data_IF_428349192027
#
_entry.id   IF_428349192027
#
_cell.length_a   1.000
_cell.length_b   1.000
_cell.length_c   1.000
_cell.angle_alpha   90.00
_cell.angle_beta   90.00
_cell.angle_gamma   90.00
#
_symmetry.space_group_name_H-M   'P 1'
#
loop_
_entity.id
_entity.type
_entity.pdbx_description
1 polymer ?
#
# COMPACT_ATOMS: atom_id res chain seq x y z
N UNK A 1 10.66 11.94 0.50
CA UNK A 1 11.61 10.75 0.26
C UNK A 1 11.90 9.98 1.43
N UNK A 2 11.85 10.61 2.59
CA UNK A 2 11.87 9.92 3.93
C UNK A 2 11.00 8.92 3.59
N UNK A 3 9.41 8.81 3.87
CA UNK A 3 8.56 8.08 4.38
C UNK A 3 7.88 7.51 2.57
N UNK A 4 8.83 7.46 1.60
CA UNK A 4 8.90 6.51 0.69
C UNK A 4 9.67 5.53 0.27
N UNK A 5 10.72 5.62 0.98
CA UNK A 5 11.29 4.17 0.81
C UNK A 5 10.54 2.82 1.60
N UNK A 6 10.64 1.65 1.39
CA UNK A 6 9.85 0.51 1.19
C UNK A 6 9.81 0.34 2.54
N UNK A 7 8.84 0.24 3.29
CA UNK A 7 8.83 -0.16 4.45
C UNK A 7 9.33 0.86 5.67
N UNK A 8 9.31 1.82 5.39
CA UNK A 8 9.29 3.04 6.51
C UNK A 8 8.31 3.54 6.49
N UNK A 9 7.21 3.43 7.62
CA UNK A 9 6.00 3.52 8.31
C UNK A 9 6.50 4.80 9.24
N UNK A 10 7.47 4.92 9.56
CA UNK A 10 7.80 5.51 10.99
C UNK A 10 9.43 6.20 10.93
N UNK A 11 9.92 7.17 11.18
CA UNK A 11 10.91 7.89 10.85
C UNK A 11 11.33 8.57 12.09
N UNK A 12 12.33 8.52 12.68
CA UNK A 12 12.71 8.98 14.14
C UNK A 12 13.06 10.47 13.69
N UNK A 13 12.67 11.70 15.00
CA UNK A 13 12.77 12.86 14.85
C UNK A 13 14.23 13.44 14.08
N UNK A 14 15.18 12.97 14.65
CA UNK A 14 16.41 13.23 13.98
C UNK A 14 17.03 12.78 12.72
N UNK A 15 16.09 11.60 12.10
CA UNK A 15 16.16 11.48 10.57
C UNK A 15 15.55 12.25 9.76
N UNK A 16 14.37 12.91 10.10
CA UNK A 16 12.66 13.85 9.43
C UNK A 16 14.09 15.17 9.58
N UNK A 17 14.57 15.55 10.96
CA UNK A 17 14.98 16.47 10.62
C UNK A 17 16.27 17.15 9.88
N UNK A 18 16.89 16.00 9.76
CA UNK A 18 18.75 16.07 9.06
C UNK A 18 18.14 15.92 7.51
N UNK A 19 17.15 15.11 6.98
CA UNK A 19 16.91 14.78 5.97
C UNK A 19 15.94 16.04 5.22
N UNK A 20 14.98 16.77 6.33
CA UNK A 20 14.65 18.09 5.84
C UNK A 20 15.75 19.24 5.68
N UNK A 21 16.59 19.25 6.89
CA UNK A 21 17.84 20.13 6.73
C UNK A 21 18.30 20.28 5.11
N UNK A 22 18.67 19.54 4.77
CA UNK A 22 19.26 18.65 3.13
C UNK A 22 18.40 19.77 2.20
N UNK A 23 16.94 19.10 2.40
CA UNK A 23 16.22 19.71 1.58
C UNK A 23 15.68 21.00 0.66
N UNK A 24 16.06 21.36 2.43
CA UNK A 24 16.02 23.36 2.69
C UNK A 24 17.27 23.85 1.85
N UNK A 25 18.38 23.66 2.51
CA UNK A 25 19.53 23.60 1.70
C UNK A 25 19.15 23.64 0.41
N UNK A 26 19.38 22.71 0.03
CA UNK A 26 19.03 22.60 -1.75
C UNK A 26 17.45 23.58 -2.30
N UNK A 27 16.71 23.51 -1.61
CA UNK A 27 15.59 24.76 -2.14
C UNK A 27 16.48 25.91 -2.18
N UNK A 28 17.00 26.53 -1.37
CA UNK A 28 18.07 27.51 -0.92
C UNK A 28 19.36 27.70 -2.26
N UNK A 29 19.11 26.97 -2.68
CA UNK A 29 20.27 26.56 -4.19
C UNK A 29 19.87 27.19 -5.49
N UNK A 30 18.34 27.38 -5.06
CA UNK A 30 17.56 27.64 -6.59
C UNK A 30 17.09 28.66 -6.46
N UNK A 31 17.45 29.55 -7.47
CA UNK A 31 17.57 30.72 -7.50
C UNK A 31 16.36 31.72 -7.57
N UNK A 32 14.99 31.04 -8.20
CA UNK A 32 13.76 30.78 -8.26
C UNK A 32 12.93 30.60 -7.26
N UNK A 33 13.03 30.30 -6.26
CA UNK A 33 12.39 29.46 -5.14
C UNK A 33 12.45 30.85 -4.30
N UNK A 34 11.28 30.95 -3.58
CA UNK A 34 10.96 31.52 -2.35
C UNK A 34 11.53 30.95 -0.93
N UNK A 35 12.73 31.33 -0.73
CA UNK A 35 13.82 30.00 0.72
C UNK A 35 12.58 29.97 1.73
N UNK A 36 13.24 28.68 2.09
CA UNK A 36 12.33 28.20 3.21
C UNK A 36 13.05 29.39 4.78
N UNK A 37 12.28 29.73 5.52
CA UNK A 37 12.93 30.76 6.70
C UNK A 37 12.95 29.88 7.95
N UNK A 38 11.88 29.19 7.79
CA UNK A 38 12.11 28.16 9.62
C UNK A 38 12.91 27.15 9.24
N UNK A 39 13.19 27.07 10.71
CA UNK A 39 14.10 25.92 10.78
C UNK A 39 13.83 24.65 10.39
N UNK A 40 14.08 23.18 10.44
CA UNK A 40 13.59 21.79 10.57
C UNK A 40 12.79 21.71 11.55
N UNK A 41 12.89 21.78 12.35
CA UNK A 41 12.11 21.82 13.84
C UNK A 41 10.59 22.36 13.80
N UNK A 42 10.54 23.72 13.36
CA UNK A 42 9.62 24.29 13.29
C UNK A 42 9.06 23.77 12.35
N UNK A 43 9.08 23.51 11.48
CA UNK A 43 8.08 22.75 10.42
C UNK A 43 7.78 21.48 10.57
N UNK A 44 8.57 20.55 11.34
CA UNK A 44 8.17 19.09 11.98
C UNK A 44 6.71 19.39 13.23
N UNK A 45 6.92 20.73 14.24
CA UNK A 45 6.21 21.31 14.85
C UNK A 45 4.80 21.44 14.63
N UNK A 46 5.19 22.68 13.40
CA UNK A 46 3.68 22.86 12.20
C UNK A 46 3.22 21.83 11.65
N UNK A 47 3.55 20.75 11.41
CA UNK A 47 2.97 19.20 10.31
C UNK A 47 2.02 18.30 11.49
N UNK A 48 2.54 18.98 12.42
CA UNK A 48 1.40 17.85 13.60
C UNK A 48 0.55 18.63 14.14
N UNK A 49 0.60 19.83 14.15
CA UNK A 49 -0.62 20.69 14.79
C UNK A 49 -1.17 20.41 14.24
N UNK A 50 -2.64 20.69 14.92
CA UNK A 50 -4.42 20.35 15.11
C UNK A 50 -4.95 21.28 13.73
N UNK A 51 -4.14 22.54 12.99
CA UNK A 51 -4.64 22.52 11.99
C UNK A 51 -4.17 22.34 10.75
N UNK A 52 -3.03 21.89 10.28
CA UNK A 52 -2.31 20.86 9.25
C UNK A 52 -2.41 19.67 9.49
N UNK A 53 -2.41 18.96 10.43
CA UNK A 53 -2.42 17.39 10.54
C UNK A 53 -1.59 16.71 10.03
N UNK A 54 -0.58 17.09 9.05
CA UNK A 54 0.16 16.32 8.27
C UNK A 54 1.17 15.19 8.39
N UNK A 55 1.44 15.41 10.06
CA UNK A 55 2.33 14.20 10.66
C UNK A 55 1.38 13.87 11.80
N UNK A 56 1.37 12.92 12.20
CA UNK A 56 1.07 12.34 13.82
C UNK A 56 2.74 12.47 14.16
N UNK A 57 3.11 12.52 15.85
CA UNK A 57 4.02 12.91 16.51
C UNK A 57 3.34 11.33 17.56
N UNK A 58 4.61 10.48 17.85
CA UNK A 58 4.03 9.26 18.88
C UNK A 58 5.54 9.21 19.73
N UNK A 59 5.61 8.70 21.17
CA UNK A 59 6.60 8.68 21.88
C UNK A 59 6.85 6.56 21.37
N UNK A 60 8.12 6.47 21.02
CA UNK A 60 8.56 5.01 20.91
C UNK A 60 9.10 4.07 21.66
N UNK A 61 7.97 3.47 22.74
CA UNK A 61 8.74 3.16 24.40
C UNK A 61 9.82 2.51 24.30
N UNK A 62 10.24 1.51 23.42
CA UNK A 62 11.33 0.60 22.76
C UNK A 62 12.53 1.43 22.06
N UNK A 63 12.51 2.41 21.78
CA UNK A 63 13.17 3.18 21.14
C UNK A 63 13.65 4.35 22.16
N UNK A 64 13.00 4.92 22.99
CA UNK A 64 12.87 5.80 24.06
C UNK A 64 13.07 6.79 23.01
N UNK A 65 12.37 6.87 21.58
CA UNK A 65 12.87 8.17 21.16
C UNK A 65 11.08 8.92 20.54
N UNK A 66 11.40 9.77 20.00
CA UNK A 66 10.07 10.43 19.37
C UNK A 66 9.67 9.62 17.66
N UNK A 67 9.38 9.44 17.45
CA UNK A 67 8.79 9.05 15.52
C UNK A 67 7.88 9.81 15.11
N UNK A 68 7.60 10.10 14.01
CA UNK A 68 6.59 10.82 13.06
C UNK A 68 6.19 9.61 12.22
N UNK A 69 4.78 9.96 11.92
CA UNK A 69 4.13 9.17 10.99
C UNK A 69 3.59 9.96 10.31
N UNK A 70 3.26 9.56 8.74
CA UNK A 70 2.12 10.13 7.72
C UNK A 70 0.74 10.04 8.25
N UNK A 71 -0.03 11.12 8.61
CA UNK A 71 -1.63 10.84 8.66
C UNK A 71 -2.38 10.43 7.34
N UNK A 72 -3.22 9.63 7.37
CA UNK A 72 -4.10 9.22 6.41
C UNK A 72 -4.11 10.07 5.15
N UNK A 73 -4.85 11.20 5.50
CA UNK A 73 -4.52 12.27 4.79
C UNK A 73 -3.50 12.99 3.73
N UNK A 74 -2.37 13.00 4.62
CA UNK A 74 -1.40 13.21 4.05
C UNK A 74 -0.71 12.30 3.12
N UNK A 75 -0.68 10.90 3.40
CA UNK A 75 -0.85 9.86 2.31
C UNK A 75 -1.44 9.73 1.18
N UNK A 76 -2.54 9.98 1.11
CA UNK A 76 -3.73 10.55 -0.07
C UNK A 76 -3.20 11.74 -0.90
N UNK A 77 -2.60 12.39 -0.55
CA UNK A 77 -2.28 13.49 -1.14
C UNK A 77 -1.44 12.91 -1.44
N UNK A 78 -0.33 12.39 -1.10
CA UNK A 78 1.35 12.19 -1.49
C UNK A 78 0.87 11.29 -2.58
N UNK A 79 0.03 9.73 -2.58
CA UNK A 79 -0.27 9.07 -3.31
C UNK A 79 -0.74 9.73 -4.74
N UNK A 80 -1.57 10.32 -4.41
CA UNK A 80 -2.49 11.08 -5.23
C UNK A 80 -1.16 12.20 -6.43
N UNK A 81 -0.08 12.72 -5.66
CA UNK A 81 0.85 13.46 -6.14
C UNK A 81 1.69 12.40 -6.95
N UNK A 82 2.12 11.56 -6.43
CA UNK A 82 3.00 10.35 -7.20
C UNK A 82 2.64 10.06 -8.36
N UNK A 83 0.68 9.76 -8.40
CA UNK A 83 0.34 9.35 -9.49
C UNK A 83 0.26 10.39 -10.77
N UNK A 84 0.26 11.79 -10.22
CA UNK A 84 0.07 12.74 -11.11
C UNK A 84 1.86 12.58 -11.99
N UNK A 85 2.93 12.57 -11.19
CA UNK A 85 4.17 12.52 -12.02
C UNK A 85 4.42 10.90 -12.39
N UNK A 86 3.92 9.69 -12.02
CA UNK A 86 4.05 8.55 -12.46
C UNK A 86 3.68 9.06 -13.67
N UNK A 87 2.07 10.05 -13.95
CA UNK A 87 1.74 10.04 -15.40
C UNK A 87 2.47 10.77 -16.38
N UNK A 88 3.67 11.84 -15.93
CA UNK A 88 4.48 12.51 -16.79
C UNK A 88 5.54 11.77 -17.10
N UNK A 89 5.70 10.30 -16.23
CA UNK A 89 7.20 9.53 -16.64
C UNK A 89 6.96 8.44 -17.04
N UNK A 90 5.35 7.74 -16.91
CA UNK A 90 4.99 6.99 -17.48
C UNK A 90 5.39 6.57 -19.09
N UNK A 91 6.45 6.19 -19.25
CA UNK A 91 6.63 6.24 -20.64
C UNK A 91 5.52 4.97 -21.02
N UNK A 92 5.05 5.47 -22.31
CA UNK A 92 4.07 4.77 -23.06
C UNK A 92 4.26 3.19 -22.95
N UNK A 93 3.67 2.48 -21.79
CA UNK A 93 3.03 1.13 -22.31
C UNK A 93 2.20 0.94 -23.23
N UNK A 94 2.75 -0.03 -24.53
CA UNK A 94 2.36 0.38 -25.69
C UNK A 94 0.93 0.43 -25.40
N UNK A 95 0.28 0.94 -26.05
CA UNK A 95 -1.57 1.01 -26.12
C UNK A 95 -1.73 -0.34 -26.79
N UNK A 96 -1.08 -1.63 -27.43
CA UNK A 96 -1.43 -2.75 -27.28
C UNK A 96 -1.25 -3.35 -25.98
N UNK A 97 -0.70 -3.47 -25.17
CA UNK A 97 -0.59 -3.94 -24.03
C UNK A 97 -1.00 -3.86 -23.02
N UNK A 98 -1.74 -2.37 -22.53
CA UNK A 98 -2.99 -1.67 -22.08
C UNK A 98 -3.89 -2.50 -22.46
N UNK A 99 -4.13 -2.54 -23.77
CA UNK A 99 -5.73 -2.93 -24.90
C UNK A 99 -5.82 -4.42 -24.02
N UNK A 100 -4.61 -4.98 -24.38
CA UNK A 100 -5.00 -6.53 -24.37
C UNK A 100 -4.97 -6.81 -22.53
N UNK A 101 -4.90 -6.24 -21.84
CA UNK A 101 -4.98 -6.17 -20.40
C UNK A 101 -6.58 -6.06 -19.80
N UNK A 102 -7.12 -4.64 -20.55
CA UNK A 102 -8.05 -4.63 -20.23
C UNK A 102 -9.12 -6.13 -21.06
N UNK A 103 -8.78 -6.44 -22.33
CA UNK A 103 -9.54 -7.45 -22.68
C UNK A 103 -9.52 -9.01 -21.87
N UNK A 104 -8.74 -8.97 -21.28
CA UNK A 104 -8.22 -9.91 -20.84
C UNK A 104 -9.24 -9.70 -19.13
N UNK A 105 -9.04 -8.65 -18.31
CA UNK A 105 -9.88 -8.23 -17.41
C UNK A 105 -11.67 -8.41 -17.52
N UNK A 106 -11.81 -7.87 -18.72
CA UNK A 106 -13.30 -7.92 -19.30
C UNK A 106 -13.91 -9.75 -19.51
N UNK A 107 -13.03 -10.45 -20.03
CA UNK A 107 -13.22 -11.61 -20.31
C UNK A 107 -13.22 -12.38 -19.02
N UNK A 108 -12.24 -11.99 -18.10
CA UNK A 108 -12.58 -13.17 -16.73
C UNK A 108 -13.41 -12.37 -15.93
N UNK A 109 -14.16 -10.56 -16.32
CA UNK A 109 -15.47 -10.90 -15.19
C UNK A 109 -16.43 -11.29 -15.93
N UNK A 110 -16.57 -11.38 -17.59
CA UNK A 110 -17.70 -12.23 -17.95
C UNK A 110 -17.89 -13.36 -17.74
N UNK A 111 -16.53 -14.23 -17.50
CA UNK A 111 -16.10 -15.95 -17.48
C UNK A 111 -16.90 -15.86 -15.30
N UNK A 112 -16.35 -14.99 -14.86
CA UNK A 112 -17.17 -14.66 -13.39
C UNK A 112 -18.31 -14.72 -13.39
N UNK A 113 -19.01 -14.15 -14.28
CA UNK A 113 -20.88 -13.91 -14.00
C UNK A 113 -21.63 -14.91 -14.93
N UNK A 114 -21.02 -15.34 -15.82
CA UNK A 114 -21.77 -16.62 -17.06
C UNK A 114 -22.21 -17.45 -16.06
N UNK A 115 -23.42 -18.11 -15.66
CA UNK A 115 -23.88 -19.43 -14.63
C UNK A 115 -23.94 -20.15 -15.93
N UNK A 116 -23.72 -20.35 -17.06
CA UNK A 116 -23.90 -21.06 -17.92
C UNK A 116 -22.19 -22.26 -17.79
N UNK A 117 -22.72 -23.61 -16.88
CA UNK A 117 -21.42 -24.62 -17.38
C UNK A 117 -21.13 -25.09 -18.54
N UNK A 118 -21.69 -25.00 -19.67
CA UNK A 118 -21.47 -25.71 -20.97
C UNK A 118 -20.19 -24.61 -21.68
N UNK A 119 -20.93 -23.06 -21.81
CA UNK A 119 -19.48 -22.42 -21.93
C UNK A 119 -18.50 -22.04 -20.81
N UNK A 120 -18.83 -21.99 -19.73
CA UNK A 120 -17.26 -22.71 -18.69
C UNK A 120 -16.20 -23.71 -19.33
N UNK A 121 -17.21 -24.67 -19.64
CA UNK A 121 -15.94 -26.10 -20.39
C UNK A 121 -15.42 -25.89 -21.64
N UNK A 122 -16.52 -25.15 -22.45
CA UNK A 122 -15.67 -24.59 -23.06
C UNK A 122 -14.44 -23.91 -23.44
N UNK A 123 -14.65 -22.58 -22.64
CA UNK A 123 -13.51 -21.90 -22.35
C UNK A 123 -12.20 -22.40 -21.40
N UNK A 124 -12.77 -23.38 -20.61
CA UNK A 124 -11.81 -23.74 -19.82
C UNK A 124 -10.75 -24.64 -20.91
N UNK A 125 -11.62 -25.87 -22.20
CA UNK A 125 -10.98 -26.41 -22.83
C UNK A 125 -10.03 -25.68 -23.82
N UNK A 126 -10.54 -24.44 -24.37
CA UNK A 126 -9.75 -23.66 -25.07
C UNK A 126 -8.26 -23.46 -24.00
N UNK A 127 -8.28 -22.95 -22.74
CA UNK A 127 -7.26 -22.31 -21.93
C UNK A 127 -6.42 -23.48 -21.69
N UNK A 128 -6.83 -25.13 -22.05
CA UNK A 128 -6.19 -26.01 -21.61
C UNK A 128 -5.18 -26.32 -23.21
N UNK A 129 -6.13 -25.90 -24.12
CA UNK A 129 -5.33 -26.26 -25.77
C UNK A 129 -4.13 -24.98 -25.52
N UNK A 130 -4.59 -23.80 -25.51
CA UNK A 130 -3.29 -22.88 -25.72
C UNK A 130 -2.17 -22.70 -24.17
N UNK A 131 -1.83 -24.22 -23.21
CA UNK A 131 -1.52 -24.21 -22.46
C UNK A 131 -0.61 -25.28 -23.20
N UNK A 132 -1.23 -26.49 -23.50
CA UNK A 132 -0.49 -27.80 -23.97
C UNK A 132 0.09 -27.40 -25.35
N UNK A 133 -0.14 -25.94 -26.22
CA UNK A 133 0.68 -25.55 -26.99
C UNK A 133 1.70 -24.93 -26.73
N UNK A 134 1.78 -23.80 -25.75
CA UNK A 134 2.73 -23.26 -24.93
C UNK A 134 3.97 -24.23 -24.30
N UNK A 135 3.68 -24.99 -23.71
CA UNK A 135 4.26 -26.25 -23.28
C UNK A 135 5.19 -27.14 -24.35
N UNK A 136 3.98 -27.84 -25.52
CA UNK A 136 4.84 -27.95 -26.57
C UNK A 136 6.10 -27.22 -27.41
N UNK A 137 5.61 -25.96 -27.54
CA UNK A 137 6.88 -25.20 -27.85
C UNK A 137 8.07 -24.97 -27.19
N UNK A 138 7.63 -24.88 -25.72
CA UNK A 138 8.89 -24.85 -24.69
C UNK A 138 9.60 -26.16 -25.02
N UNK A 139 9.02 -27.39 -25.30
CA UNK A 139 10.06 -28.76 -25.19
C UNK A 139 10.63 -28.55 -26.17
N UNK A 140 10.19 -28.29 -27.38
CA UNK A 140 10.65 -27.95 -29.10
C UNK A 140 11.90 -27.28 -29.02
N UNK A 141 11.72 -25.82 -28.62
CA UNK A 141 13.01 -24.91 -28.70
C UNK A 141 13.55 -24.43 -27.48
N UNK A 142 13.66 -25.35 -26.17
CA UNK A 142 14.33 -25.42 -24.97
C UNK A 142 14.07 -23.62 -24.35
N UNK A 143 13.42 -22.95 -24.70
CA UNK A 143 13.65 -21.46 -24.04
C UNK A 143 12.33 -21.25 -23.71
N UNK A 144 11.87 -20.86 -22.67
CA UNK A 144 10.59 -20.06 -21.91
C UNK A 144 10.33 -18.87 -22.72
N UNK A 145 9.50 -18.05 -22.88
CA UNK A 145 8.90 -17.00 -23.22
C UNK A 145 9.38 -15.94 -22.24
N UNK A 146 10.25 -14.76 -22.28
CA UNK A 146 10.41 -14.30 -20.64
C UNK A 146 9.31 -12.74 -21.56
N UNK A 147 8.38 -11.88 -20.77
CA UNK A 147 8.33 -10.68 -20.75
C UNK A 147 8.93 -9.64 -21.21
N UNK A 148 8.83 -8.60 -21.72
CA UNK A 148 9.73 -7.68 -22.31
C UNK A 148 10.06 -6.87 -21.03
N UNK A 149 10.88 -6.43 -21.06
CA UNK A 149 11.19 -5.02 -20.39
C UNK A 149 10.11 -4.13 -19.67
N UNK A 150 9.28 -3.45 -20.85
CA UNK A 150 8.31 -2.64 -20.88
C UNK A 150 7.18 -3.17 -19.74
N UNK A 151 6.73 -4.44 -20.03
CA UNK A 151 6.05 -5.35 -19.86
C UNK A 151 6.07 -5.34 -17.94
N UNK A 152 7.21 -6.07 -17.69
CA UNK A 152 7.83 -6.16 -16.86
C UNK A 152 7.53 -4.68 -15.35
N UNK A 153 8.27 -4.00 -16.01
CA UNK A 153 8.24 -2.43 -15.53
C UNK A 153 6.76 -2.20 -15.17
N UNK A 154 5.98 -2.13 -16.36
CA UNK A 154 4.06 -2.08 -16.10
C UNK A 154 3.50 -2.93 -15.00
N UNK A 155 3.81 -4.04 -14.89
CA UNK A 155 3.46 -4.81 -14.12
C UNK A 155 4.51 -4.55 -12.36
N UNK A 156 5.57 -4.27 -12.14
CA UNK A 156 6.06 -3.83 -11.02
C UNK A 156 5.24 -2.45 -10.64
N UNK A 157 5.08 -1.81 -11.31
CA UNK A 157 4.22 -0.84 -11.08
C UNK A 157 2.85 -0.87 -10.46
N UNK A 158 1.81 -1.36 -11.22
CA UNK A 158 0.44 -2.09 -11.14
C UNK A 158 0.73 -2.53 -9.21
N UNK A 159 1.57 -3.60 -9.15
CA UNK A 159 2.08 -4.17 -8.63
C UNK A 159 1.64 -3.37 -7.14
N UNK A 160 2.84 -2.16 -7.19
CA UNK A 160 3.52 -1.28 -6.28
C UNK A 160 2.34 -0.14 -5.57
N UNK A 161 1.19 0.23 -6.77
CA UNK A 161 0.04 0.84 -6.66
C UNK A 161 -1.06 -0.48 -5.55
N UNK A 162 -0.88 -1.66 -5.92
CA UNK A 162 -1.82 -2.39 -5.11
C UNK A 162 -1.22 -2.39 -3.73
N UNK A 163 0.01 -2.89 -3.61
CA UNK A 163 0.51 -2.83 -2.41
C UNK A 163 0.18 -1.46 -1.59
N UNK A 164 0.38 -0.83 -1.79
CA UNK A 164 0.34 1.33 -1.34
C UNK A 164 -1.11 1.04 -1.07
N UNK A 165 -2.13 0.90 -1.66
CA UNK A 165 -3.41 0.78 -1.43
C UNK A 165 -3.59 -0.27 -0.60
N UNK A 166 -3.35 -1.60 -0.44
CA UNK A 166 -3.29 -2.40 0.89
C UNK A 166 -3.12 -2.01 2.16
N UNK A 167 -1.51 -0.96 1.86
CA UNK A 167 -1.08 -0.53 3.39
C UNK A 167 -2.09 0.95 4.08
N UNK A 168 -2.32 1.39 2.73
CA UNK A 168 -3.55 2.09 3.09
C UNK A 168 -4.37 1.89 3.95
N UNK A 169 -5.47 0.42 3.26
CA UNK A 169 -5.97 0.03 3.88
C UNK A 169 -5.54 -0.23 5.96
N UNK A 170 -4.54 -0.92 5.98
CA UNK A 170 -4.06 -1.13 7.35
C UNK A 170 -4.03 -0.05 8.41
N UNK A 171 -3.40 0.90 7.83
CA UNK A 171 -2.86 2.30 8.38
C UNK A 171 -4.44 3.15 8.99
N UNK A 172 -5.45 2.80 8.12
CA UNK A 172 -7.17 3.50 8.24
C UNK A 172 -7.70 2.44 9.47
N UNK A 173 -7.24 1.24 9.63
CA UNK A 173 -7.46 0.44 10.65
C UNK A 173 -7.07 1.23 11.95
N UNK A 174 -5.53 0.74 11.88
CA UNK A 174 -4.61 1.28 13.24
C UNK A 174 -5.48 2.81 13.85
N UNK A 175 -5.64 3.66 12.73
CA UNK A 175 -5.99 4.96 13.43
C UNK A 175 -7.58 4.29 13.93
N UNK A 176 -8.46 4.00 13.53
CA UNK A 176 -9.76 2.91 14.12
C UNK A 176 -9.45 2.85 15.58
N UNK A 177 -8.50 1.79 15.59
CA UNK A 177 -8.31 1.53 16.70
C UNK A 177 -7.59 1.82 18.03
N UNK A 178 -6.51 3.46 17.43
CA UNK A 178 -6.25 4.38 18.54
C UNK A 178 -7.03 5.32 18.62
N UNK A 179 -8.41 5.41 17.66
CA UNK A 179 -9.32 6.64 18.09
C UNK A 179 -9.95 5.47 19.31
N UNK A 180 -10.60 4.64 19.43
CA UNK A 180 -11.27 4.10 20.14
C UNK A 180 -10.37 3.43 21.36
N UNK A 181 -9.75 2.96 21.41
CA UNK A 181 -8.29 3.15 21.98
C UNK A 181 -8.59 4.72 23.69
N UNK A 182 -8.36 5.93 22.37
CA UNK A 182 -8.34 7.03 23.14
C UNK A 182 -10.07 7.54 23.84
N UNK A 183 -10.72 7.01 23.12
CA UNK A 183 -11.95 7.11 23.77
C UNK A 183 -12.64 6.13 24.70
N UNK A 184 -12.17 5.03 24.83
CA UNK A 184 -12.05 4.33 26.14
C UNK A 184 -11.30 4.76 27.59
N UNK A 185 -10.31 5.43 27.18
CA UNK A 185 -8.98 6.05 27.58
C UNK A 185 -9.89 7.26 28.50
N UNK A 186 -10.53 7.90 28.00
CA UNK A 186 -11.09 9.22 28.09
C UNK A 186 -12.17 8.81 29.30
N UNK A 187 -13.03 8.09 28.79
CA UNK A 187 -14.53 7.64 29.19
C UNK A 187 -14.06 6.98 30.75
N UNK A 188 -13.00 6.13 30.63
CA UNK A 188 -11.95 5.34 31.99
C UNK A 188 -11.85 6.61 32.88
N UNK A 189 -10.59 8.01 32.60
CA UNK A 189 -10.07 8.50 33.34
C UNK A 189 -11.51 9.93 33.86
N UNK A 190 -12.76 9.93 33.38
CA UNK A 190 -13.94 10.77 33.23
C UNK A 190 -14.63 10.14 34.95
N UNK A 191 -14.12 8.55 34.64
CA UNK A 191 -15.37 8.45 35.76
C UNK A 191 -16.98 7.35 35.19
N UNK A 192 -16.92 7.74 34.42
CA UNK A 192 -18.65 7.68 33.32
C UNK A 192 -18.55 6.62 32.66
N UNK A 193 -17.53 5.83 32.89
CA UNK A 193 -17.67 4.28 32.50
C UNK A 193 -17.41 3.24 33.31
N UNK A 194 -18.20 2.34 33.02
CA UNK A 194 -17.58 0.40 33.71
C UNK A 194 -17.43 -0.20 33.12
N UNK A 195 -16.61 -1.04 33.69
CA UNK A 195 -16.11 -2.68 33.05
C UNK A 195 -17.00 -2.79 31.91
N UNK A 196 -18.20 -2.87 32.03
CA UNK A 196 -19.74 -3.75 31.41
C UNK A 196 -19.42 -2.57 29.91
N UNK A 197 -19.64 -1.28 30.20
CA UNK A 197 -19.68 -0.12 28.74
C UNK A 197 -18.32 -0.29 28.22
N UNK A 198 -17.21 -0.34 28.58
CA UNK A 198 -15.83 -0.69 28.12
C UNK A 198 -15.90 -1.96 26.62
N UNK A 199 -16.67 -3.01 27.92
CA UNK A 199 -16.64 -4.32 27.02
C UNK A 199 -17.32 -4.07 25.62
N UNK A 200 -18.62 -3.27 25.83
CA UNK A 200 -19.76 -3.27 24.76
C UNK A 200 -18.45 -2.50 24.00
N UNK A 201 -18.28 -1.47 24.08
CA UNK A 201 -17.60 -0.45 23.08
C UNK A 201 -16.47 -1.00 22.37
N UNK A 202 -16.01 -1.86 22.87
CA UNK A 202 -14.95 -3.06 22.01
C UNK A 202 -15.69 -3.93 21.33
N UNK A 203 -17.14 -4.08 21.80
CA UNK A 203 -17.62 -5.43 21.11
C UNK A 203 -17.83 -4.10 19.47
N UNK A 204 -18.91 -3.38 19.88
CA UNK A 204 -19.28 -2.48 18.73
C UNK A 204 -18.16 -2.00 17.66
N UNK A 205 -17.19 -1.99 18.33
CA UNK A 205 -16.08 -1.79 17.41
C UNK A 205 -15.37 -2.62 16.31
N UNK A 206 -15.41 -3.63 17.24
CA UNK A 206 -15.31 -4.96 16.19
C UNK A 206 -16.03 -5.79 15.35
N UNK A 207 -17.67 -5.06 15.89
CA UNK A 207 -18.43 -5.40 14.73
C UNK A 207 -18.90 -4.26 13.16
N UNK A 208 -18.39 -3.00 13.96
CA UNK A 208 -17.78 -1.69 12.92
C UNK A 208 -17.08 -2.14 12.31
N UNK A 209 -15.86 -2.64 12.70
CA UNK A 209 -14.58 -2.97 11.55
C UNK A 209 -14.74 -4.34 10.49
N UNK A 210 -15.36 -5.16 11.46
CA UNK A 210 -15.92 -6.20 10.27
C UNK A 210 -17.00 -5.73 9.17
N UNK A 211 -17.50 -4.77 9.54
CA UNK A 211 -18.38 -4.48 8.50
C UNK A 211 -18.30 -3.23 7.03
N UNK A 212 -16.90 -2.92 7.45
CA UNK A 212 -16.04 -2.27 6.49
C UNK A 212 -15.26 -2.88 5.64
N UNK A 213 -15.21 -2.20 4.73
CA UNK A 213 -14.64 -3.31 3.58
C UNK A 213 -12.89 -2.72 3.93
N UNK A 214 -12.46 -2.20 4.21
CA UNK A 214 -11.22 -2.17 5.05
C UNK A 214 -10.88 -3.36 6.14
N UNK A 215 -11.84 -3.39 7.22
CA UNK A 215 -12.04 -4.37 7.74
C UNK A 215 -12.02 -6.21 7.37
N UNK A 216 -12.46 -6.38 5.86
CA UNK A 216 -12.93 -7.46 5.23
C UNK A 216 -11.60 -7.61 4.89
N UNK A 217 -10.71 -6.85 4.03
CA UNK A 217 -9.21 -6.96 4.04
C UNK A 217 -8.23 -7.30 4.92
N UNK A 218 -8.39 -6.66 6.00
CA UNK A 218 -7.42 -7.05 7.30
C UNK A 218 -8.01 -8.84 7.58
N UNK A 219 -9.37 -8.75 8.16
CA UNK A 219 -9.27 -10.32 8.74
C UNK A 219 -8.85 -11.43 7.51
N UNK A 220 -9.25 -11.03 6.07
CA UNK A 220 -8.92 -12.13 5.21
C UNK A 220 -7.53 -11.71 4.89
N UNK A 221 -6.55 -11.36 5.25
CA UNK A 221 -5.49 -11.07 5.30
C UNK A 221 -4.92 -12.05 6.44
N UNK A 222 -5.39 -11.58 7.27
CA UNK A 222 -4.88 -12.57 8.71
C UNK A 222 -5.10 -14.21 8.77
N UNK A 223 -5.95 -14.31 7.76
CA UNK A 223 -6.41 -15.80 8.20
C UNK A 223 -5.69 -16.29 6.74
N UNK A 224 -5.20 -15.96 5.53
CA UNK A 224 -4.18 -16.18 4.61
C UNK A 224 -2.94 -16.07 5.32
N UNK A 225 -2.36 -15.16 6.23
CA UNK A 225 -1.75 -15.08 6.91
C UNK A 225 -1.01 -16.70 8.37
N UNK A 226 -2.40 -17.17 8.79
CA UNK A 226 -2.68 -18.18 9.52
C UNK A 226 -2.57 -19.21 8.78
N UNK A 227 -2.44 -19.65 8.04
CA UNK A 227 -2.58 -20.62 7.07
C UNK A 227 -0.83 -20.67 6.41
N UNK A 228 -0.37 -21.72 7.06
CA UNK A 228 1.55 -21.87 6.57
C UNK A 228 1.63 -22.05 4.96
N UNK A 229 0.99 -22.64 4.71
CA UNK A 229 1.03 -22.98 3.33
C UNK A 229 1.08 -21.50 2.09
N UNK A 230 0.11 -20.86 2.93
CA UNK A 230 -0.19 -19.35 2.18
C UNK A 230 0.70 -18.73 2.29
N UNK A 231 1.00 -18.46 3.88
CA UNK A 231 2.05 -17.46 4.04
C UNK A 231 3.24 -18.09 3.70
N UNK A 232 3.90 -18.64 3.84
CA UNK A 232 5.24 -19.30 2.55
C UNK A 232 5.35 -18.89 1.52
N UNK A 233 4.35 -19.33 0.56
CA UNK A 233 3.92 -18.94 -0.80
C UNK A 233 4.40 -17.45 -0.90
N UNK A 234 3.37 -16.44 0.03
CA UNK A 234 3.38 -15.10 0.05
C UNK A 234 4.38 -14.52 -0.17
N UNK A 235 5.41 -15.20 1.43
CA UNK A 235 6.77 -14.32 1.56
C UNK A 235 7.70 -14.62 0.39
N UNK A 236 8.12 -16.02 -0.25
CA UNK A 236 8.77 -16.45 -1.69
C UNK A 236 8.33 -16.14 -2.98
N UNK A 237 7.28 -15.76 -2.95
CA UNK A 237 6.85 -14.51 -3.85
C UNK A 237 7.24 -13.25 -3.69
N UNK A 238 7.30 -12.76 -2.81
CA UNK A 238 7.51 -10.82 -1.99
C UNK A 238 8.65 -10.94 -2.24
N UNK A 239 10.01 -12.23 -2.03
CA UNK A 239 11.01 -12.31 -2.18
C UNK A 239 11.77 -11.89 -3.50
N UNK A 240 10.76 -13.05 -4.18
CA UNK A 240 11.60 -13.23 -5.89
C UNK A 240 10.90 -11.62 -6.78
N UNK A 241 10.09 -11.14 -6.23
CA UNK A 241 9.23 -9.94 -6.80
C UNK A 241 10.30 -8.64 -6.24
N UNK A 242 10.71 -8.53 -5.11
CA UNK A 242 11.93 -7.35 -4.74
C UNK A 242 12.49 -7.63 -5.82
N UNK A 243 13.60 -9.04 -5.64
CA UNK A 243 14.76 -9.03 -6.78
C UNK A 243 14.64 -8.95 -8.02
N UNK A 244 13.56 -9.00 -8.61
CA UNK A 244 13.14 -8.43 -10.48
C UNK A 244 13.21 -6.87 -10.13
N UNK A 245 12.47 -5.89 -8.93
CA UNK A 245 12.29 -4.57 -9.39
C UNK A 245 13.97 -4.55 -8.74
N UNK A 246 14.56 -4.61 -8.02
CA UNK A 246 15.99 -4.26 -7.60
C UNK A 246 16.71 -4.16 -8.97
N UNK A 247 16.51 -5.57 -9.76
CA UNK A 247 17.67 -5.54 -10.72
C UNK A 247 17.18 -4.91 -12.13
N UNK A 248 15.93 -4.31 -11.99
CA UNK A 248 15.24 -3.82 -13.11
C UNK A 248 14.74 -2.23 -12.98
N UNK A 249 14.80 -1.30 -11.63
CA UNK A 249 14.61 -0.49 -11.16
C UNK A 249 15.88 0.30 -11.83
#
# INVERSE_FOLDING_TARGET
KTFKKWGVVEASEEELSATLAEHIEQIRELEDAEAPKRSPQEYLDEWCDEDHRYLTKSYHEEREEYVFRLTRHSEKALSWLNDLLAMQHRGYATTESRFNRILHEMQELNNGVNSDPDARIRELARKREEIDEEIRKIQETGEAPIFGEDIIRDQVYDLSDLVEHFLSDFRAIEEFFRDHAREISNLYAQGKASKGDIVEHVLDADEELRGCDQGKSYFGFREMMTNPSLSRMFRKLAEQTSDIARRRG
#
